data_IF_191493196799
#
_entry.id   IF_191493196799
#
_cell.length_a   1.000
_cell.length_b   1.000
_cell.length_c   1.000
_cell.angle_alpha   90.00
_cell.angle_beta   90.00
_cell.angle_gamma   90.00
#
_symmetry.space_group_name_H-M   'P 1'
#
loop_
_entity.id
_entity.type
_entity.pdbx_description
1 polymer ?
#
# COMPACT_ATOMS: atom_id res chain seq x y z
N UNK A 1 11.88 -5.92 -10.72
CA UNK A 1 11.75 -6.31 -9.58
C UNK A 1 10.11 -6.61 -9.41
N UNK A 2 9.63 -7.86 -8.86
CA UNK A 2 8.19 -7.64 -9.14
C UNK A 2 7.69 -6.92 -8.02
N UNK A 3 6.14 -6.10 -8.37
CA UNK A 3 5.46 -5.04 -7.29
C UNK A 3 5.01 -5.94 -5.72
N UNK A 4 4.81 -7.44 -6.17
CA UNK A 4 4.51 -8.18 -4.95
C UNK A 4 5.47 -7.91 -3.97
N UNK A 5 6.89 -8.12 -4.26
CA UNK A 5 8.19 -7.88 -3.22
C UNK A 5 8.15 -6.59 -2.96
N UNK A 6 8.54 -5.42 -3.25
CA UNK A 6 8.15 -3.73 -3.18
C UNK A 6 7.12 -3.91 -2.21
N UNK A 7 6.07 -4.44 -2.39
CA UNK A 7 4.47 -3.92 -1.77
C UNK A 7 5.32 -4.87 0.04
N UNK A 8 5.90 -6.37 -0.65
CA UNK A 8 6.32 -6.66 0.79
C UNK A 8 7.62 -6.14 1.99
N UNK A 9 8.30 -5.51 1.41
CA UNK A 9 9.10 -4.75 1.55
C UNK A 9 8.81 -3.45 2.34
N UNK A 10 7.46 -2.54 1.77
CA UNK A 10 7.14 -1.33 2.22
C UNK A 10 6.39 -2.09 3.78
N UNK A 11 5.40 -3.11 3.63
CA UNK A 11 4.51 -3.70 5.05
C UNK A 11 5.51 -3.95 5.95
N UNK A 12 6.93 -4.67 5.75
CA UNK A 12 7.62 -5.05 6.39
C UNK A 12 8.16 -4.33 7.32
N UNK A 13 8.60 -2.93 6.40
CA UNK A 13 9.30 -1.43 7.17
C UNK A 13 8.28 -1.25 8.09
N UNK A 14 7.14 -1.05 7.74
CA UNK A 14 5.61 -0.53 8.65
C UNK A 14 5.24 -1.76 9.38
N UNK A 15 5.68 -2.67 9.74
CA UNK A 15 5.74 -4.60 11.21
C UNK A 15 6.02 -3.21 11.85
N UNK A 16 7.27 -2.67 12.15
CA UNK A 16 7.63 -2.31 13.40
C UNK A 16 6.57 -0.98 13.81
N UNK A 17 6.00 -0.39 12.95
CA UNK A 17 4.73 0.85 13.30
C UNK A 17 3.56 0.14 14.05
N UNK A 18 3.12 -1.00 13.64
CA UNK A 18 1.60 -1.51 13.54
C UNK A 18 0.75 -0.69 12.78
N UNK A 19 1.03 0.01 12.08
CA UNK A 19 0.00 0.71 11.28
C UNK A 19 0.40 0.82 9.58
N UNK A 20 -0.77 0.59 9.08
CA UNK A 20 -0.27 0.66 7.61
C UNK A 20 -1.56 1.57 6.88
N UNK A 21 -0.86 2.75 6.15
CA UNK A 21 -1.82 3.92 5.83
C UNK A 21 -1.91 3.37 4.09
N UNK A 22 -3.22 3.28 3.66
CA UNK A 22 -3.18 3.33 2.20
C UNK A 22 -2.56 3.77 0.97
N UNK A 23 -2.65 5.08 1.29
CA UNK A 23 -1.87 6.68 0.98
C UNK A 23 -0.92 7.04 0.95
N UNK A 24 -0.20 6.53 2.18
CA UNK A 24 1.35 5.98 2.18
C UNK A 24 1.98 5.16 1.30
N UNK A 25 1.21 3.98 1.42
CA UNK A 25 1.71 3.14 0.86
C UNK A 25 1.89 3.22 -0.96
N UNK A 26 0.65 3.22 -1.46
CA UNK A 26 0.48 4.10 -2.51
C UNK A 26 1.39 5.09 -2.98
N UNK A 27 1.76 6.20 -2.58
CA UNK A 27 2.85 7.35 -3.09
C UNK A 27 4.01 6.52 -2.67
N UNK A 28 4.99 6.01 -1.88
CA UNK A 28 5.59 5.04 -1.44
C UNK A 28 6.36 4.28 -2.81
N UNK A 29 5.04 3.47 -3.12
CA UNK A 29 4.82 2.51 -4.41
C UNK A 29 5.37 3.28 -5.55
N UNK A 30 4.55 4.57 -5.91
CA UNK A 30 4.42 5.35 -7.10
C UNK A 30 5.87 6.09 -7.27
N UNK A 31 6.82 6.51 -6.36
CA UNK A 31 8.05 6.97 -5.98
C UNK A 31 9.53 5.47 -6.75
N UNK A 32 8.49 4.78 -6.81
CA UNK A 32 9.86 3.46 -6.82
C UNK A 32 9.57 2.90 -8.37
N UNK A 33 8.20 2.80 -8.74
CA UNK A 33 7.59 1.88 -9.64
C UNK A 33 7.18 3.80 -10.77
N UNK A 34 8.15 3.67 -11.93
CA UNK A 34 7.12 4.67 -12.30
C UNK A 34 6.06 4.51 -13.35
N UNK A 35 5.70 3.32 -13.75
CA UNK A 35 4.29 2.62 -14.53
C UNK A 35 4.10 1.40 -13.96
N UNK A 36 3.39 1.57 -12.80
CA UNK A 36 2.67 0.64 -12.25
C UNK A 36 1.98 -0.46 -13.10
N UNK A 37 1.97 -1.95 -13.47
CA UNK A 37 1.38 -2.08 -14.51
C UNK A 37 -0.88 -3.03 -14.05
N UNK A 38 -0.70 -2.18 -12.82
CA UNK A 38 -2.28 -2.49 -12.05
C UNK A 38 -2.50 -0.88 -12.35
N UNK A 39 -3.85 -0.59 -11.42
CA UNK A 39 -4.22 0.43 -11.23
C UNK A 39 -4.33 1.06 -9.73
N UNK A 40 -4.43 2.00 -9.04
CA UNK A 40 -4.22 2.71 -7.90
C UNK A 40 -5.05 1.63 -7.14
N UNK A 41 -6.29 1.67 -7.09
CA UNK A 41 -7.50 1.03 -6.49
C UNK A 41 -6.66 -0.24 -6.56
N UNK A 42 -5.99 -1.29 -7.34
CA UNK A 42 -5.18 -2.39 -7.39
C UNK A 42 -4.29 -2.29 -6.11
N UNK A 43 -3.29 -1.44 -6.16
CA UNK A 43 -2.34 -1.32 -5.43
C UNK A 43 -2.65 -1.04 -4.02
N UNK A 44 -3.74 -0.20 -3.44
CA UNK A 44 -4.59 0.01 -2.52
C UNK A 44 -5.02 -1.45 -2.03
N UNK A 45 -5.58 -2.31 -2.60
CA UNK A 45 -5.60 -3.92 -2.32
C UNK A 45 -5.24 -4.64 -1.95
N UNK A 46 -3.74 -4.75 -2.86
CA UNK A 46 -3.15 -5.78 -2.48
C UNK A 46 -2.00 -5.14 -1.07
N UNK A 47 -1.55 -3.97 -1.32
CA UNK A 47 -0.90 -3.15 0.37
C UNK A 47 -1.67 -3.71 1.34
N UNK A 48 -3.53 -3.59 1.21
CA UNK A 48 -4.24 -3.77 2.51
C UNK A 48 -4.28 -5.19 2.87
N UNK A 49 -4.22 -6.04 1.67
CA UNK A 49 -4.06 -7.49 2.09
C UNK A 49 -3.01 -7.91 2.43
N UNK A 50 -1.73 -7.65 2.46
CA UNK A 50 -0.33 -7.30 3.11
C UNK A 50 -0.56 -6.85 4.10
N UNK A 51 -1.18 -6.18 4.80
CA UNK A 51 -0.92 -5.09 5.77
C UNK A 51 -1.56 -6.53 6.77
N UNK A 52 -2.52 -6.75 6.50
CA UNK A 52 -3.81 -7.54 7.24
C UNK A 52 -3.12 -9.04 7.54
N UNK A 53 -2.84 -9.64 6.46
CA UNK A 53 -1.41 -11.10 6.59
C UNK A 53 -0.18 -10.57 7.70
N UNK A 54 0.48 -9.22 7.78
CA UNK A 54 1.38 -9.48 8.19
C UNK A 54 0.85 -8.92 10.00
N UNK A 55 -0.40 -8.56 10.36
CA UNK A 55 -1.10 -8.10 11.34
C UNK A 55 -1.12 -7.19 11.89
N UNK A 56 -1.02 -5.71 10.59
CA UNK A 56 -0.99 -4.30 10.84
C UNK A 56 -2.37 -3.95 10.50
N UNK A 57 -2.48 -3.17 11.51
CA UNK A 57 -3.74 -2.36 11.24
C UNK A 57 -3.94 -1.43 9.72
N UNK A 58 -4.80 -1.40 9.38
CA UNK A 58 -4.37 -1.13 8.07
C UNK A 58 -5.71 0.07 8.43
N UNK A 59 -5.01 1.59 7.51
CA UNK A 59 -5.99 2.55 7.60
C UNK A 59 -5.95 3.26 5.83
N UNK A 60 -7.47 3.11 5.62
CA UNK A 60 -7.74 3.40 4.51
C UNK A 60 -8.31 5.11 4.11
N UNK A 61 -7.10 5.77 4.14
CA UNK A 61 -6.96 6.95 3.72
C UNK A 61 -7.43 7.37 2.26
N UNK A 62 -7.59 6.68 1.65
CA UNK A 62 -7.84 6.94 -0.15
C UNK A 62 -9.44 7.16 -0.39
N UNK A 63 -9.81 7.11 0.91
CA UNK A 63 -11.70 6.98 0.51
C UNK A 63 -12.37 8.50 0.17
N UNK A 64 -11.17 9.73 0.07
CA UNK A 64 -11.63 11.13 -0.52
C UNK A 64 -11.70 11.89 -1.45
N UNK A 65 -11.54 11.10 -2.36
CA UNK A 65 -11.25 11.53 -3.75
C UNK A 65 -12.25 10.95 -4.95
N UNK A 66 -13.61 11.12 -4.14
CA UNK A 66 -15.02 10.96 -4.85
C UNK A 66 -16.35 11.28 -3.52
N UNK A 67 -15.63 12.93 -3.74
CA UNK A 67 -16.98 13.40 -3.29
C UNK A 67 -16.44 15.40 -3.74
N UNK A 68 -16.79 15.32 -4.69
CA UNK A 68 -16.36 17.23 -5.43
C UNK A 68 -16.41 16.94 -7.01
#
# INVERSE_FOLDING_TARGET
MHLESLIDQYVDTRSRRGLLSTQLGLRALKQVIHTPPVSDSRLVEMLAKRGVDHGLIVHFDHAGENAG
#
